data_IF_242973185867
#
_entry.id   IF_242973185867
#
_cell.length_a   1.000
_cell.length_b   1.000
_cell.length_c   1.000
_cell.angle_alpha   90.00
_cell.angle_beta   90.00
_cell.angle_gamma   90.00
#
_symmetry.space_group_name_H-M   'P 1'
#
loop_
_entity.id
_entity.type
_entity.pdbx_description
1 polymer ?
#
# COMPACT_ATOMS: atom_id res chain seq x y z
N UNK A 1 -5.02 51.53 49.48
CA UNK A 1 -5.73 50.42 49.04
C UNK A 1 -6.83 51.10 48.79
N UNK A 2 -7.66 51.24 47.55
CA UNK A 2 -8.48 51.89 47.29
C UNK A 2 -9.74 50.77 46.98
N UNK A 3 -10.61 50.91 48.01
CA UNK A 3 -11.76 49.86 47.75
C UNK A 3 -12.05 50.66 46.81
N UNK A 4 -12.49 48.99 45.57
CA UNK A 4 -13.09 49.57 44.46
C UNK A 4 -14.57 48.60 44.59
N UNK A 5 -15.45 49.59 44.56
CA UNK A 5 -16.99 49.09 44.54
C UNK A 5 -17.59 48.95 43.29
N UNK A 6 -17.91 47.58 42.83
CA UNK A 6 -18.55 47.25 41.44
C UNK A 6 -20.22 47.25 42.11
N UNK A 7 -20.92 48.22 41.55
CA UNK A 7 -22.30 48.31 41.15
C UNK A 7 -22.89 46.69 40.89
N UNK A 8 -23.42 46.30 41.94
CA UNK A 8 -24.07 44.79 41.03
C UNK A 8 -25.32 44.63 40.96
N UNK A 9 -25.94 44.74 39.85
CA UNK A 9 -27.50 45.10 39.28
C UNK A 9 -27.86 43.61 39.21
N UNK A 10 -28.66 42.70 40.55
CA UNK A 10 -29.53 41.69 40.51
C UNK A 10 -30.25 41.37 38.91
N UNK A 11 -29.81 40.68 38.01
CA UNK A 11 -30.79 40.25 37.15
C UNK A 11 -31.71 38.88 37.84
N UNK A 12 -32.83 39.26 37.95
CA UNK A 12 -33.90 37.92 38.04
C UNK A 12 -33.97 37.29 37.02
N UNK A 13 -34.30 36.62 36.87
CA UNK A 13 -34.24 34.82 36.09
C UNK A 13 -35.16 34.20 36.53
N UNK A 14 -35.87 33.12 35.58
CA UNK A 14 -36.92 32.42 35.94
C UNK A 14 -36.58 31.40 36.76
N UNK A 15 -35.02 31.06 36.37
CA UNK A 15 -34.36 29.87 37.48
C UNK A 15 -34.41 30.01 38.60
N UNK A 16 -34.59 31.36 39.11
CA UNK A 16 -34.43 31.64 40.77
C UNK A 16 -35.81 31.59 41.47
N UNK A 17 -36.73 31.57 40.20
CA UNK A 17 -38.36 32.12 41.06
C UNK A 17 -38.68 33.59 41.38
N UNK A 18 -37.73 34.11 40.72
CA UNK A 18 -37.69 35.85 41.47
C UNK A 18 -39.00 36.46 39.95
N UNK A 19 -39.08 36.03 38.96
CA UNK A 19 -40.72 36.67 37.96
C UNK A 19 -41.23 35.51 38.20
N UNK A 20 -42.50 36.22 38.16
CA UNK A 20 -43.89 35.53 37.09
C UNK A 20 -43.78 35.98 36.10
N UNK A 21 -43.23 35.73 34.60
CA UNK A 21 -43.34 36.03 33.78
C UNK A 21 -44.56 35.90 32.89
N UNK A 22 -44.86 36.63 32.72
CA UNK A 22 -46.10 36.81 31.88
C UNK A 22 -46.28 35.54 30.25
N UNK A 23 -47.25 34.16 30.49
CA UNK A 23 -46.87 32.73 30.22
C UNK A 23 -46.06 32.99 28.28
N UNK A 24 -46.52 34.05 28.04
CA UNK A 24 -45.77 34.72 26.60
C UNK A 24 -44.43 34.69 26.24
N UNK A 25 -43.63 34.61 27.27
CA UNK A 25 -41.94 35.01 27.45
C UNK A 25 -41.52 33.70 27.70
N UNK A 26 -42.27 32.87 28.90
CA UNK A 26 -42.02 31.63 28.84
C UNK A 26 -42.12 30.54 27.97
N UNK A 27 -43.25 30.49 26.64
CA UNK A 27 -43.55 29.58 26.15
C UNK A 27 -42.19 30.41 24.84
N UNK A 28 -41.53 31.93 25.02
CA UNK A 28 -40.86 32.03 23.66
C UNK A 28 -39.39 31.14 24.08
N UNK A 29 -39.23 31.32 25.44
CA UNK A 29 -37.96 30.86 25.96
C UNK A 29 -37.62 29.64 25.52
N UNK A 30 -38.81 28.70 25.98
CA UNK A 30 -38.63 27.00 25.97
C UNK A 30 -38.80 26.77 24.67
N UNK A 31 -39.04 27.56 23.99
CA UNK A 31 -39.22 27.21 22.15
C UNK A 31 -37.74 27.53 22.05
N UNK A 32 -37.42 28.97 22.10
CA UNK A 32 -35.39 28.92 21.54
C UNK A 32 -34.66 28.02 22.64
N UNK A 33 -34.60 27.50 23.21
CA UNK A 33 -34.24 26.45 24.11
C UNK A 33 -34.50 25.31 23.51
N UNK A 34 -35.85 24.54 22.74
CA UNK A 34 -36.27 23.42 22.49
C UNK A 34 -35.29 23.60 21.39
N UNK A 35 -35.55 24.56 19.97
CA UNK A 35 -34.81 25.15 18.78
C UNK A 35 -33.60 24.64 18.87
N UNK A 36 -32.84 25.40 20.39
CA UNK A 36 -31.26 25.15 20.13
C UNK A 36 -30.63 23.72 20.55
N UNK A 37 -31.98 22.84 21.49
CA UNK A 37 -31.10 21.99 21.48
C UNK A 37 -31.45 20.88 20.08
N UNK A 38 -32.43 20.87 19.83
CA UNK A 38 -32.38 20.11 18.55
C UNK A 38 -31.68 20.46 17.09
N UNK A 39 -31.32 21.78 17.05
CA UNK A 39 -30.01 22.55 16.25
C UNK A 39 -28.84 21.53 16.98
N UNK A 40 -28.53 21.87 17.77
CA UNK A 40 -27.68 20.84 18.60
C UNK A 40 -26.90 19.03 18.63
N UNK A 41 -28.70 19.05 18.87
CA UNK A 41 -28.65 17.45 18.33
C UNK A 41 -28.04 16.89 16.60
N UNK A 42 -29.10 17.60 16.10
CA UNK A 42 -29.31 17.23 14.68
C UNK A 42 -27.40 17.72 14.14
N UNK A 43 -26.46 18.62 14.97
CA UNK A 43 -25.28 18.69 14.38
C UNK A 43 -24.55 17.35 14.93
N UNK A 44 -24.42 17.33 16.24
CA UNK A 44 -23.69 15.91 16.81
C UNK A 44 -24.14 14.36 15.69
N UNK A 45 -24.83 14.27 15.50
CA UNK A 45 -25.60 13.19 14.63
C UNK A 45 -24.90 13.28 13.06
N UNK A 46 -24.80 14.61 12.44
CA UNK A 46 -23.92 14.45 11.60
C UNK A 46 -22.45 14.36 11.70
N UNK A 47 -21.67 14.79 12.58
CA UNK A 47 -20.88 14.76 12.93
C UNK A 47 -20.20 12.73 13.47
N UNK A 48 -21.43 12.71 13.76
CA UNK A 48 -21.58 11.11 14.14
C UNK A 48 -21.34 10.42 12.83
N UNK A 49 -22.28 10.54 12.03
CA UNK A 49 -22.08 9.83 10.19
C UNK A 49 -21.05 10.46 9.53
N UNK A 50 -20.24 11.48 9.64
CA UNK A 50 -19.14 12.08 9.26
C UNK A 50 -18.42 10.39 9.65
N UNK A 51 -18.14 10.44 10.78
CA UNK A 51 -16.98 10.00 11.11
C UNK A 51 -17.41 8.23 11.12
N UNK A 52 -18.56 7.76 10.57
CA UNK A 52 -19.14 6.57 9.66
C UNK A 52 -18.82 6.66 8.17
N UNK A 53 -18.60 7.52 7.72
CA UNK A 53 -18.69 7.78 6.28
C UNK A 53 -17.12 7.73 5.87
N UNK A 54 -16.33 8.69 6.94
CA UNK A 54 -14.69 8.85 6.92
C UNK A 54 -14.04 7.67 7.28
N UNK A 55 -14.52 6.36 7.91
CA UNK A 55 -13.77 5.36 8.51
C UNK A 55 -13.75 4.51 7.16
N UNK A 56 -14.38 4.52 6.61
CA UNK A 56 -14.18 3.94 5.00
C UNK A 56 -12.91 4.64 3.63
N UNK A 57 -12.53 5.30 4.72
CA UNK A 57 -11.53 6.04 3.52
C UNK A 57 -10.05 5.62 4.00
N UNK A 58 -9.41 4.81 2.69
CA UNK A 58 -8.02 4.22 2.65
C UNK A 58 -6.80 5.16 2.37
N UNK A 59 -7.22 6.16 1.80
CA UNK A 59 -6.52 7.04 0.95
C UNK A 59 -6.87 8.75 1.28
N UNK A 60 -5.86 9.72 1.60
CA UNK A 60 -6.19 10.74 2.12
C UNK A 60 -6.74 11.49 0.74
N UNK A 61 -6.84 11.14 -0.54
CA UNK A 61 -7.53 11.46 -1.57
C UNK A 61 -8.92 11.43 -1.72
N UNK A 62 -9.28 10.34 -1.18
CA UNK A 62 -10.65 9.71 -0.55
C UNK A 62 -11.58 10.98 0.27
N UNK A 63 -10.24 10.92 1.52
CA UNK A 63 -11.10 12.25 2.76
C UNK A 63 -11.32 13.22 1.46
N UNK A 64 -10.25 14.07 0.75
CA UNK A 64 -10.08 14.56 0.07
C UNK A 64 -12.12 15.38 -0.58
N UNK A 65 -12.23 13.96 -1.63
CA UNK A 65 -13.42 13.95 -2.25
C UNK A 65 -14.82 13.97 -0.76
N UNK A 66 -14.47 13.78 0.08
CA UNK A 66 -15.80 13.52 1.03
C UNK A 66 -15.76 14.72 1.64
N UNK A 67 -14.66 14.60 2.44
CA UNK A 67 -14.70 16.00 3.35
C UNK A 67 -15.22 17.70 2.99
N UNK A 68 -15.70 18.05 2.02
CA UNK A 68 -16.50 19.18 1.75
C UNK A 68 -17.60 19.08 2.02
N UNK A 69 -18.41 17.71 1.99
CA UNK A 69 -19.85 17.13 2.19
C UNK A 69 -20.07 17.62 3.98
N UNK A 70 -18.74 17.90 4.73
CA UNK A 70 -19.32 17.84 6.36
C UNK A 70 -18.54 19.07 6.67
N UNK A 71 -17.89 19.99 6.07
CA UNK A 71 -17.29 21.05 6.75
C UNK A 71 -18.02 21.96 6.58
N UNK A 72 -19.17 22.01 5.83
CA UNK A 72 -20.06 22.96 5.98
C UNK A 72 -21.10 23.04 7.02
N UNK A 73 -20.70 22.09 7.74
CA UNK A 73 -21.90 22.12 8.91
C UNK A 73 -21.15 22.49 10.46
N UNK A 74 -19.80 23.02 10.19
CA UNK A 74 -18.98 24.03 10.90
C UNK A 74 -19.44 25.36 10.51
N UNK A 75 -19.97 25.93 11.72
CA UNK A 75 -20.92 27.37 11.84
C UNK A 75 -19.77 28.02 11.22
N UNK A 76 -20.02 28.98 10.70
CA UNK A 76 -19.08 30.42 9.85
C UNK A 76 -18.08 29.89 9.36
N UNK A 77 -17.42 28.42 8.49
CA UNK A 77 -16.76 28.31 8.13
C UNK A 77 -16.96 29.07 6.73
N UNK A 78 -15.30 29.53 6.59
CA UNK A 78 -15.09 29.89 5.19
C UNK A 78 -14.09 29.68 3.83
N UNK A 79 -12.71 29.40 4.87
CA UNK A 79 -12.01 28.49 3.91
C UNK A 79 -11.12 27.67 5.09
N UNK A 80 -10.40 26.22 4.27
CA UNK A 80 -10.14 25.32 5.00
C UNK A 80 -8.84 24.95 4.01
N UNK A 81 -7.42 25.03 4.50
CA UNK A 81 -6.93 23.52 4.10
C UNK A 81 -6.22 22.35 5.46
N UNK A 82 -5.81 21.57 4.76
CA UNK A 82 -5.14 20.34 5.74
C UNK A 82 -3.61 20.15 5.06
N UNK A 83 -2.77 20.36 6.13
CA UNK A 83 -1.54 20.53 6.11
C UNK A 83 -0.59 19.53 6.95
N UNK A 84 -0.48 18.27 6.31
CA UNK A 84 0.39 17.31 6.80
C UNK A 84 1.78 17.45 6.52
N UNK A 85 2.63 16.29 7.50
CA UNK A 85 3.80 16.63 7.53
C UNK A 85 4.42 16.05 6.66
N UNK A 86 5.46 15.98 5.41
CA UNK A 86 6.04 15.38 5.08
C UNK A 86 6.56 14.49 4.88
N UNK A 87 6.37 12.60 4.25
CA UNK A 87 6.58 11.77 4.90
C UNK A 87 5.34 11.42 6.04
N UNK A 88 4.48 11.88 6.52
CA UNK A 88 3.97 11.50 7.74
C UNK A 88 3.42 10.09 7.39
N UNK A 89 3.41 9.65 6.57
CA UNK A 89 3.03 8.08 6.32
C UNK A 89 3.68 7.06 6.69
N UNK A 90 4.79 7.34 6.70
CA UNK A 90 5.99 6.54 7.12
C UNK A 90 7.15 6.28 7.83
N UNK A 91 6.43 7.38 8.85
CA UNK A 91 7.51 8.10 9.69
C UNK A 91 6.93 7.06 11.10
N UNK A 92 7.96 6.31 12.07
CA UNK A 92 7.44 6.16 13.48
C UNK A 92 6.93 6.58 14.58
N UNK A 93 7.50 8.37 14.86
CA UNK A 93 7.87 9.07 15.74
C UNK A 93 7.51 10.01 15.19
N UNK A 94 6.49 11.27 15.25
CA UNK A 94 6.59 12.58 15.19
C UNK A 94 7.03 13.73 16.48
N UNK A 95 7.84 13.97 16.67
CA UNK A 95 8.34 15.10 17.56
C UNK A 95 7.90 16.57 17.04
N UNK A 96 6.49 16.74 16.55
CA UNK A 96 6.97 17.65 16.30
C UNK A 96 6.34 17.90 14.46
N UNK A 97 6.64 19.31 13.84
CA UNK A 97 6.80 19.29 12.58
C UNK A 97 7.49 19.05 11.74
N UNK A 98 7.59 18.66 10.23
CA UNK A 98 8.90 18.95 9.20
C UNK A 98 9.15 20.17 8.79
N UNK A 99 10.75 20.40 8.62
CA UNK A 99 10.22 21.89 7.82
C UNK A 99 9.91 21.71 6.19
N UNK A 100 9.32 20.79 5.49
CA UNK A 100 8.68 20.84 4.42
C UNK A 100 6.80 20.61 4.74
N UNK A 101 6.06 20.46 4.34
CA UNK A 101 4.78 20.09 4.41
C UNK A 101 4.11 20.18 3.36
N UNK A 102 3.02 19.12 3.40
CA UNK A 102 2.50 18.74 1.84
C UNK A 102 0.89 19.28 2.28
N UNK A 103 0.00 20.18 1.32
CA UNK A 103 -1.24 20.60 1.27
C UNK A 103 -2.08 19.56 0.79
N UNK A 104 -2.82 18.79 1.08
CA UNK A 104 -3.41 17.41 0.32
C UNK A 104 -5.33 17.70 0.29
N UNK A 105 -5.32 18.57 0.85
CA UNK A 105 -6.58 19.18 0.91
C UNK A 105 -7.10 20.69 1.30
N UNK A 106 -7.86 21.27 0.39
CA UNK A 106 -7.82 22.95 0.21
C UNK A 106 -9.19 23.30 -0.14
N UNK A 107 -9.78 23.81 0.82
CA UNK A 107 -11.51 24.02 0.33
C UNK A 107 -11.32 25.80 0.31
N UNK A 108 -11.61 26.54 -1.12
CA UNK A 108 -11.39 28.13 -0.50
C UNK A 108 -12.97 28.46 -1.50
N UNK A 109 -13.69 29.49 -0.52
CA UNK A 109 -14.88 29.82 -1.16
C UNK A 109 -16.16 28.72 -1.74
N UNK A 110 -15.96 27.96 -0.47
CA UNK A 110 -17.06 26.47 -0.53
C UNK A 110 -16.57 25.58 -2.00
N UNK A 111 -15.48 26.02 -2.76
CA UNK A 111 -14.94 24.92 -3.89
C UNK A 111 -13.34 23.86 -3.29
N UNK A 112 -13.59 23.10 -3.84
CA UNK A 112 -12.00 22.43 -3.34
C UNK A 112 -11.40 22.70 -4.15
N UNK A 113 -10.43 23.18 -3.86
CA UNK A 113 -9.38 23.51 -4.63
C UNK A 113 -8.15 22.56 -4.67
N UNK A 114 -7.98 21.51 -3.98
CA UNK A 114 -7.31 20.66 -3.21
C UNK A 114 -6.42 20.62 -4.47
N UNK A 115 -4.74 21.05 -4.54
CA UNK A 115 -4.28 20.71 -5.55
C UNK A 115 -3.50 19.15 -5.94
N UNK A 116 -2.82 19.53 -6.45
CA UNK A 116 -1.63 18.07 -6.62
C UNK A 116 -0.96 18.00 -5.59
N UNK A 117 -1.26 17.98 -4.52
CA UNK A 117 0.10 17.56 -3.50
C UNK A 117 1.09 19.29 -3.21
N UNK A 118 0.80 19.78 -3.52
CA UNK A 118 1.31 21.40 -2.94
C UNK A 118 2.43 21.26 -1.91
N UNK A 119 3.73 21.22 -2.37
CA UNK A 119 4.66 21.32 -0.83
C UNK A 119 5.22 22.23 -0.66
N UNK A 120 5.24 23.46 0.51
CA UNK A 120 5.16 24.48 1.11
C UNK A 120 6.44 24.09 2.58
N UNK A 121 6.92 25.60 2.43
CA UNK A 121 7.66 25.55 3.87
C UNK A 121 7.18 25.91 5.13
N UNK A 122 7.27 25.13 6.07
CA UNK A 122 6.06 24.94 7.17
C UNK A 122 6.10 26.94 7.61
N UNK A 123 6.97 27.16 7.88
CA UNK A 123 7.07 28.93 8.28
C UNK A 123 6.40 29.57 7.51
N UNK A 124 5.80 29.39 6.57
CA UNK A 124 4.61 29.68 5.90
C UNK A 124 3.11 29.79 6.22
N UNK A 125 3.23 29.10 7.17
CA UNK A 125 2.09 28.49 8.25
C UNK A 125 0.77 28.38 7.04
N UNK A 126 0.35 29.00 6.38
CA UNK A 126 -0.60 29.00 5.13
C UNK A 126 -0.24 28.69 3.79
N UNK A 127 -0.24 28.13 3.30
CA UNK A 127 0.17 28.25 1.70
C UNK A 127 -0.59 29.24 1.41
N UNK A 128 0.80 29.73 0.11
CA UNK A 128 0.25 31.18 -0.60
C UNK A 128 -1.07 31.05 -1.46
N UNK A 129 -1.70 30.06 -1.65
CA UNK A 129 -2.53 29.56 -2.82
C UNK A 129 -4.16 30.08 -1.66
N UNK A 130 -4.01 29.93 -0.64
CA UNK A 130 -4.66 30.17 0.26
C UNK A 130 -4.48 31.75 1.03
N UNK A 131 -2.97 31.93 0.55
CA UNK A 131 -3.57 33.33 1.32
C UNK A 131 -4.07 34.65 0.15
N UNK A 132 -4.36 35.84 0.59
CA UNK A 132 -5.02 37.14 0.08
C UNK A 132 -4.81 38.60 0.67
N UNK A 133 -4.79 39.23 -0.29
CA UNK A 133 -4.04 40.46 0.94
C UNK A 133 -4.65 41.34 1.42
N UNK A 134 -6.38 40.84 1.35
CA UNK A 134 -7.08 41.45 3.05
C UNK A 134 -6.33 40.96 4.12
N UNK A 135 -6.27 41.42 4.94
CA UNK A 135 -6.01 40.47 6.12
C UNK A 135 -7.25 39.94 6.44
N UNK A 136 -7.00 38.35 7.05
CA UNK A 136 -7.29 36.96 6.96
C UNK A 136 -7.16 36.88 8.78
N UNK A 137 -7.54 36.37 9.21
CA UNK A 137 -8.03 35.29 10.65
C UNK A 137 -8.27 33.68 10.29
N UNK A 138 -7.15 32.91 11.02
CA UNK A 138 -6.67 32.36 10.59
C UNK A 138 -6.98 31.12 12.31
N UNK A 139 -7.64 29.85 12.28
CA UNK A 139 -7.26 29.15 13.01
C UNK A 139 -6.69 28.13 13.22
N UNK A 140 -5.52 27.66 14.01
CA UNK A 140 -4.88 26.45 13.50
C UNK A 140 -4.82 25.70 14.40
N UNK A 141 -5.18 24.18 14.12
CA UNK A 141 -4.93 22.87 15.17
C UNK A 141 -4.04 21.93 14.60
N UNK A 142 -3.48 21.77 15.80
CA UNK A 142 -2.30 20.06 15.31
C UNK A 142 -3.45 19.14 15.22
N UNK A 143 -3.24 18.64 14.30
CA UNK A 143 -3.81 16.80 13.79
C UNK A 143 -2.62 15.89 14.49
N UNK A 144 -3.27 15.28 15.38
CA UNK A 144 -2.48 14.15 16.19
C UNK A 144 -3.34 13.31 16.92
N UNK A 145 -2.72 12.37 17.05
CA UNK A 145 -2.90 11.24 17.60
C UNK A 145 -2.17 10.55 18.43
N UNK A 146 -2.50 10.70 19.92
CA UNK A 146 -1.43 10.47 20.96
C UNK A 146 -0.18 11.43 20.84
N UNK A 147 0.85 10.61 20.56
CA UNK A 147 2.27 11.48 20.89
C UNK A 147 2.55 11.82 19.09
N UNK A 148 1.97 10.89 18.06
CA UNK A 148 2.09 11.35 16.95
C UNK A 148 1.66 12.68 15.84
N UNK A 149 2.24 13.42 15.81
CA UNK A 149 1.98 14.76 15.29
C UNK A 149 1.87 14.66 13.49
N UNK A 150 0.82 14.51 13.04
CA UNK A 150 0.17 14.41 11.66
C UNK A 150 0.71 15.77 10.97
N UNK A 151 0.38 16.95 11.37
CA UNK A 151 0.27 18.04 11.07
C UNK A 151 -0.47 18.97 11.44
N UNK A 152 -1.14 19.76 11.00
CA UNK A 152 -2.22 20.96 10.91
C UNK A 152 -3.18 21.06 9.89
N UNK A 153 -3.98 21.70 10.67
CA UNK A 153 -5.56 22.15 9.87
C UNK A 153 -5.34 23.19 9.99
N UNK A 154 -6.19 24.52 9.15
CA UNK A 154 -6.13 25.68 9.29
C UNK A 154 -7.40 26.28 8.76
N UNK A 155 -8.43 26.82 9.90
CA UNK A 155 -9.75 26.97 8.98
C UNK A 155 -9.66 28.47 9.34
N UNK A 156 -10.71 29.26 8.46
CA UNK A 156 -11.12 30.51 8.71
C UNK A 156 -12.48 30.75 8.53
N UNK A 157 -12.95 31.83 9.23
CA UNK A 157 -14.18 31.66 9.96
C UNK A 157 -14.66 33.21 9.20
N UNK A 158 -16.08 33.49 9.06
CA UNK A 158 -16.57 34.54 8.99
C UNK A 158 -16.78 35.45 10.38
N UNK A 159 -16.92 35.21 11.39
CA UNK A 159 -16.65 35.41 12.47
C UNK A 159 -16.10 34.78 13.35
N UNK A 160 -16.09 35.83 14.70
CA UNK A 160 -14.77 34.69 15.82
C UNK A 160 -15.53 34.48 16.82
N UNK A 161 -17.05 34.65 17.10
CA UNK A 161 -17.79 34.00 17.98
C UNK A 161 -18.64 32.18 17.61
N UNK A 162 -18.48 32.12 16.27
CA UNK A 162 -19.05 31.18 16.08
C UNK A 162 -17.86 29.82 16.46
N UNK A 163 -16.73 29.54 16.68
CA UNK A 163 -15.70 28.80 16.78
C UNK A 163 -15.46 27.55 17.71
N UNK A 164 -16.51 27.63 18.53
CA UNK A 164 -16.11 27.09 19.85
C UNK A 164 -16.58 25.36 19.27
N UNK A 165 -17.31 24.77 20.12
CA UNK A 165 -17.19 23.04 20.34
C UNK A 165 -17.23 22.15 19.02
N UNK A 166 -17.60 22.55 18.17
CA UNK A 166 -17.88 21.49 16.84
C UNK A 166 -16.97 21.73 15.99
N UNK A 167 -15.71 22.27 16.20
CA UNK A 167 -14.41 22.04 15.71
C UNK A 167 -13.67 21.22 16.60
N UNK A 168 -13.84 21.17 17.53
CA UNK A 168 -13.08 20.82 18.50
C UNK A 168 -13.09 18.78 17.89
N UNK A 169 -14.56 18.72 17.76
CA UNK A 169 -14.80 17.59 17.35
C UNK A 169 -14.53 16.87 16.12
N UNK A 170 -14.44 17.65 15.20
CA UNK A 170 -14.11 17.94 13.32
C UNK A 170 -12.87 17.73 13.82
N UNK A 171 -11.26 17.98 14.45
CA UNK A 171 -10.32 17.66 15.02
C UNK A 171 -9.90 16.27 14.71
N UNK A 172 -11.04 15.92 16.16
CA UNK A 172 -10.74 14.72 16.98
C UNK A 172 -11.06 14.02 15.74
N UNK A 173 -12.08 13.77 15.25
CA UNK A 173 -11.94 13.09 14.07
C UNK A 173 -11.15 13.07 12.70
N UNK A 174 -10.76 14.06 12.31
CA UNK A 174 -9.83 14.01 11.45
C UNK A 174 -8.30 12.97 11.94
N UNK A 175 -8.06 13.37 13.24
CA UNK A 175 -7.10 13.20 13.97
C UNK A 175 -6.86 11.49 13.58
N UNK A 176 -8.24 11.29 14.29
CA UNK A 176 -8.50 9.37 14.33
C UNK A 176 -8.40 9.06 12.68
N UNK A 177 -8.84 9.39 11.69
CA UNK A 177 -9.04 8.98 10.51
C UNK A 177 -7.61 8.99 9.68
N UNK A 178 -6.58 10.00 9.92
CA UNK A 178 -5.22 10.39 9.35
C UNK A 178 -4.71 9.13 10.13
N UNK A 179 -4.64 8.50 11.65
CA UNK A 179 -4.12 7.45 12.20
C UNK A 179 -4.89 5.75 11.68
N UNK A 180 -5.80 5.75 11.08
CA UNK A 180 -6.92 4.62 10.61
C UNK A 180 -6.16 4.83 9.06
N UNK A 181 -6.19 5.46 8.23
CA UNK A 181 -5.45 5.80 7.03
C UNK A 181 -4.18 5.19 6.90
N UNK A 182 -2.75 5.32 7.81
CA UNK A 182 -1.56 5.61 8.47
C UNK A 182 -1.92 3.73 8.82
N UNK A 183 -2.20 3.29 9.41
CA UNK A 183 -2.75 1.76 10.42
C UNK A 183 -3.15 0.76 9.30
N UNK A 184 -3.96 1.88 7.95
CA UNK A 184 -4.47 0.36 6.79
C UNK A 184 -3.43 0.05 6.04
N UNK A 185 -2.50 1.08 5.65
CA UNK A 185 -1.41 1.52 5.04
C UNK A 185 -0.24 0.08 5.29
N UNK A 186 -0.10 0.99 6.70
CA UNK A 186 1.06 -0.27 7.29
C UNK A 186 0.45 -1.72 6.86
N UNK A 187 -0.36 -1.90 7.32
CA UNK A 187 -0.87 -3.30 7.49
C UNK A 187 -0.92 -4.11 6.05
N UNK A 188 -0.96 -3.05 5.02
CA UNK A 188 -1.48 -3.38 3.57
C UNK A 188 0.04 -3.85 2.76
N UNK A 189 1.48 -2.60 3.21
CA UNK A 189 2.50 -3.09 3.00
C UNK A 189 2.92 -4.52 3.87
N UNK A 190 2.48 -4.51 4.93
CA UNK A 190 2.93 -5.82 5.92
C UNK A 190 2.37 -7.55 5.52
N UNK A 191 1.53 -7.36 4.39
CA UNK A 191 0.69 -8.15 3.87
C UNK A 191 1.11 -8.50 2.15
N UNK A 192 1.70 -7.48 2.06
CA UNK A 192 2.34 -7.39 0.51
C UNK A 192 3.63 -8.19 0.72
N UNK A 193 4.50 -7.84 2.11
CA UNK A 193 5.71 -8.40 2.35
C UNK A 193 5.46 -9.90 2.96
N UNK A 194 4.57 -10.33 3.49
CA UNK A 194 4.06 -11.66 4.06
C UNK A 194 4.14 -12.47 2.60
N UNK A 195 3.20 -12.27 1.57
CA UNK A 195 3.01 -12.44 0.61
C UNK A 195 4.39 -12.89 -0.21
N UNK A 196 5.23 -11.80 -0.21
CA UNK A 196 6.55 -11.67 -0.66
C UNK A 196 7.17 -13.43 0.02
N UNK A 197 7.63 -13.61 1.20
CA UNK A 197 7.85 -14.16 1.96
C UNK A 197 7.40 -15.65 1.76
N UNK A 198 6.03 -15.83 1.39
CA UNK A 198 5.45 -16.57 1.36
C UNK A 198 5.63 -17.58 -0.23
N UNK A 199 6.06 -16.47 -1.18
CA UNK A 199 6.14 -17.04 -2.59
C UNK A 199 7.30 -17.09 -2.94
N UNK A 200 8.53 -17.34 -2.00
CA UNK A 200 9.90 -17.47 -2.31
C UNK A 200 10.60 -18.33 -1.86
N UNK A 201 11.25 -19.44 -2.37
CA UNK A 201 12.10 -20.22 -1.83
C UNK A 201 13.35 -20.00 -1.13
N UNK A 202 13.22 -20.42 0.45
CA UNK A 202 14.17 -20.34 1.63
C UNK A 202 15.77 -20.07 1.02
N UNK A 203 16.25 -20.83 0.00
CA UNK A 203 17.59 -21.34 -0.06
C UNK A 203 18.20 -20.49 -1.29
N UNK A 204 16.92 -20.57 -2.33
CA UNK A 204 17.79 -20.00 -4.05
C UNK A 204 17.28 -18.53 -3.99
N UNK A 205 15.82 -17.87 -3.21
CA UNK A 205 14.99 -16.61 -2.99
C UNK A 205 14.55 -16.56 -4.56
N UNK A 206 14.56 -17.71 -5.55
CA UNK A 206 13.15 -17.63 -6.20
C UNK A 206 12.11 -17.33 -6.14
N UNK A 207 11.18 -17.81 -7.30
CA UNK A 207 10.03 -17.91 -6.80
C UNK A 207 9.59 -19.53 -6.12
N UNK A 208 8.74 -19.94 -5.33
CA UNK A 208 8.96 -21.65 -5.00
C UNK A 208 7.25 -21.38 -5.82
N UNK A 209 6.71 -22.70 -5.57
CA UNK A 209 5.53 -23.89 -6.64
C UNK A 209 4.82 -22.27 -6.40
N UNK A 210 4.33 -22.23 -5.17
CA UNK A 210 2.76 -21.23 -4.92
C UNK A 210 3.20 -19.59 -5.52
N UNK A 211 4.51 -19.45 -5.72
CA UNK A 211 4.55 -17.82 -6.40
C UNK A 211 4.75 -18.27 -7.68
N UNK A 212 5.03 -19.30 -8.24
CA UNK A 212 4.76 -19.55 -9.48
C UNK A 212 3.59 -19.92 -10.23
N UNK A 213 3.06 -20.61 -9.79
CA UNK A 213 1.23 -20.73 -10.04
C UNK A 213 0.63 -19.11 -9.59
N UNK A 214 1.07 -18.11 -9.01
CA UNK A 214 0.21 -17.16 -8.15
C UNK A 214 0.82 -15.84 -9.57
N UNK A 215 1.80 -15.94 -9.96
CA UNK A 215 2.26 -15.27 -11.39
C UNK A 215 2.35 -15.71 -12.46
N UNK A 216 2.25 -16.78 -12.68
CA UNK A 216 2.49 -17.37 -13.57
C UNK A 216 0.97 -17.28 -14.82
N UNK A 217 0.11 -18.31 -13.85
CA UNK A 217 -0.97 -18.19 -14.06
C UNK A 217 -2.19 -17.63 -14.92
N UNK A 218 -1.80 -15.88 -13.97
CA UNK A 218 -2.26 -14.21 -14.78
C UNK A 218 -1.53 -14.36 -15.83
N UNK A 219 -0.10 -14.83 -16.02
CA UNK A 219 0.38 -14.36 -17.52
C UNK A 219 -0.11 -15.25 -18.40
N UNK A 220 -0.31 -16.42 -17.83
CA UNK A 220 -0.70 -17.43 -19.21
C UNK A 220 -2.41 -17.08 -19.57
N UNK A 221 -3.01 -17.11 -18.58
CA UNK A 221 -4.71 -16.72 -19.09
C UNK A 221 -4.89 -14.92 -20.02
N UNK A 222 -4.01 -14.13 -19.77
CA UNK A 222 -3.74 -12.95 -20.33
C UNK A 222 -3.19 -13.42 -22.01
N UNK A 223 -2.08 -13.93 -22.05
CA UNK A 223 -1.38 -14.30 -23.05
C UNK A 223 -2.55 -14.99 -23.96
N UNK A 224 -3.19 -15.95 -23.61
CA UNK A 224 -4.55 -16.51 -24.33
C UNK A 224 -5.32 -15.79 -24.66
N UNK A 225 -5.23 -14.65 -23.92
CA UNK A 225 -6.67 -13.77 -24.13
C UNK A 225 -6.39 -12.48 -25.45
N UNK A 226 -5.28 -12.26 -25.71
CA UNK A 226 -4.32 -11.81 -26.58
C UNK A 226 -3.85 -12.49 -27.64
N UNK A 227 -3.64 -13.46 -27.67
CA UNK A 227 -3.16 -14.38 -28.79
C UNK A 227 -1.26 -14.24 -28.59
N UNK A 228 -0.69 -14.54 -27.32
CA UNK A 228 0.09 -14.34 -27.12
C UNK A 228 1.35 -15.64 -26.98
N UNK A 229 2.12 -16.06 -27.38
CA UNK A 229 3.13 -17.30 -27.69
C UNK A 229 3.61 -16.95 -25.94
N UNK A 230 3.23 -18.29 -24.87
CA UNK A 230 3.94 -18.74 -24.04
C UNK A 230 4.86 -19.65 -24.11
N UNK A 231 6.45 -19.64 -23.82
CA UNK A 231 7.22 -20.14 -23.43
C UNK A 231 7.63 -20.91 -22.00
N UNK A 232 7.15 -21.77 -21.77
CA UNK A 232 7.31 -22.35 -20.39
C UNK A 232 8.54 -23.98 -20.38
N UNK A 233 9.19 -23.46 -19.37
CA UNK A 233 10.36 -24.72 -19.18
C UNK A 233 10.72 -25.11 -17.98
N UNK A 234 10.64 -26.43 -18.03
CA UNK A 234 11.14 -27.10 -16.65
C UNK A 234 12.47 -27.56 -16.79
N UNK A 235 13.07 -27.14 -15.91
CA UNK A 235 14.59 -27.74 -15.75
C UNK A 235 15.03 -28.34 -14.51
N UNK A 236 15.77 -29.67 -14.31
CA UNK A 236 15.68 -30.56 -13.49
C UNK A 236 17.24 -30.49 -13.08
N UNK A 237 17.90 -30.37 -12.22
CA UNK A 237 19.09 -30.31 -11.45
C UNK A 237 20.09 -32.01 -11.73
N UNK A 238 20.93 -32.67 -12.42
CA UNK A 238 21.26 -33.88 -12.64
C UNK A 238 21.55 -34.25 -11.45
N UNK A 239 21.88 -35.69 -10.77
CA UNK A 239 23.09 -35.98 -9.78
C UNK A 239 22.92 -35.24 -8.83
N UNK A 240 21.39 -34.56 -8.27
CA UNK A 240 21.35 -33.62 -7.06
C UNK A 240 22.29 -34.97 -5.99
N UNK A 241 21.27 -36.34 -5.90
CA UNK A 241 21.27 -37.37 -4.77
C UNK A 241 22.66 -37.78 -4.76
N UNK A 242 23.27 -37.75 -5.55
CA UNK A 242 24.88 -38.36 -5.24
C UNK A 242 25.59 -37.42 -4.92
N UNK A 243 25.36 -36.07 -4.88
CA UNK A 243 26.69 -35.09 -4.74
C UNK A 243 25.62 -34.70 -3.21
N UNK A 244 24.69 -34.54 -2.54
CA UNK A 244 24.35 -34.92 -1.34
C UNK A 244 24.85 -36.08 -0.67
N UNK A 245 25.11 -37.27 -1.46
CA UNK A 245 25.60 -38.69 -0.69
C UNK A 245 27.20 -38.85 -0.35
N UNK A 246 27.55 -38.07 -1.22
CA UNK A 246 29.40 -38.35 -1.44
C UNK A 246 29.91 -36.58 -0.57
N UNK A 247 29.19 -35.68 -0.92
CA UNK A 247 29.56 -34.44 -0.44
C UNK A 247 29.28 -33.83 0.74
N UNK A 248 27.75 -34.62 1.24
CA UNK A 248 26.67 -33.74 2.19
C UNK A 248 25.83 -32.49 1.55
N UNK A 249 24.95 -32.21 2.51
CA UNK A 249 23.68 -31.65 1.71
C UNK A 249 23.85 -30.16 1.72
N UNK A 250 24.94 -29.69 2.47
CA UNK A 250 25.84 -28.38 1.77
C UNK A 250 26.36 -27.74 0.52
N UNK A 251 26.94 -28.83 0.31
CA UNK A 251 27.37 -29.35 -1.45
C UNK A 251 26.30 -29.17 -2.24
N UNK A 252 25.15 -30.41 -1.64
CA UNK A 252 23.62 -29.78 -2.55
C UNK A 252 22.91 -28.48 -2.54
N UNK A 253 23.36 -27.86 -1.47
CA UNK A 253 22.46 -26.86 -1.32
C UNK A 253 22.71 -25.10 -1.99
N UNK A 254 25.30 -25.71 -2.09
CA UNK A 254 25.94 -25.03 -3.08
C UNK A 254 25.57 -24.96 -4.58
N UNK A 255 25.38 -26.56 -4.93
CA UNK A 255 24.75 -26.79 -6.23
C UNK A 255 23.22 -26.30 -7.29
N UNK A 256 22.61 -26.10 -5.93
CA UNK A 256 21.32 -25.59 -6.52
C UNK A 256 21.05 -24.03 -6.23
N UNK A 257 22.20 -23.30 -5.79
CA UNK A 257 22.45 -22.04 -5.63
C UNK A 257 23.00 -22.25 -6.96
N UNK A 258 24.02 -22.70 -7.71
CA UNK A 258 24.77 -22.29 -8.57
C UNK A 258 23.43 -22.45 -9.99
N UNK A 259 23.21 -23.62 -9.81
CA UNK A 259 21.84 -23.73 -11.15
C UNK A 259 20.80 -22.35 -11.06
N UNK A 260 20.49 -22.47 -10.16
CA UNK A 260 19.63 -20.85 -9.69
C UNK A 260 20.54 -19.86 -10.58
N UNK A 261 21.56 -19.29 -10.19
CA UNK A 261 22.99 -18.74 -10.80
C UNK A 261 22.57 -18.38 -12.30
N UNK A 262 23.30 -19.92 -12.85
CA UNK A 262 23.24 -19.89 -14.59
C UNK A 262 21.37 -19.80 -14.73
N UNK A 263 20.33 -19.82 -13.75
CA UNK A 263 18.83 -19.39 -14.63
C UNK A 263 19.11 -17.82 -14.57
N UNK A 264 19.22 -17.50 -13.29
CA UNK A 264 19.36 -15.43 -13.45
C UNK A 264 20.15 -14.70 -14.58
N UNK A 265 21.62 -16.09 -15.01
CA UNK A 265 21.87 -14.75 -15.93
C UNK A 265 21.89 -15.26 -17.22
N UNK A 266 21.43 -16.38 -17.76
CA UNK A 266 20.58 -16.78 -19.15
C UNK A 266 19.01 -15.99 -19.44
N UNK A 267 18.36 -15.62 -18.20
CA UNK A 267 17.21 -15.34 -18.30
C UNK A 267 16.52 -14.18 -17.71
N UNK A 268 16.16 -12.67 -18.77
CA UNK A 268 15.85 -11.49 -18.39
C UNK A 268 14.97 -11.18 -17.26
N UNK A 269 15.08 -10.38 -16.81
CA UNK A 269 14.15 -9.97 -15.72
C UNK A 269 12.76 -10.36 -15.49
N UNK A 270 12.23 -10.17 -17.12
CA UNK A 270 10.84 -10.08 -17.46
C UNK A 270 10.48 -12.01 -17.31
N UNK A 271 11.19 -12.57 -17.20
CA UNK A 271 10.64 -14.24 -16.80
C UNK A 271 10.74 -14.36 -15.70
N UNK A 272 9.32 -15.40 -15.38
CA UNK A 272 9.43 -15.35 -14.29
C UNK A 272 10.12 -17.20 -14.00
N UNK A 273 10.88 -16.88 -12.74
CA UNK A 273 11.89 -17.85 -12.00
C UNK A 273 11.26 -18.72 -10.72
N UNK A 274 11.21 -19.87 -11.01
CA UNK A 274 11.19 -20.45 -10.00
C UNK A 274 11.37 -21.98 -9.24
N UNK A 275 11.57 -22.07 -7.87
CA UNK A 275 12.23 -23.77 -7.66
C UNK A 275 10.86 -24.11 -7.02
N UNK A 276 10.55 -25.13 -8.17
CA UNK A 276 8.94 -25.62 -7.19
C UNK A 276 9.07 -27.15 -7.00
N UNK A 277 10.65 -27.43 -7.26
CA UNK A 277 10.46 -28.82 -6.43
C UNK A 277 11.94 -28.94 -5.73
N UNK A 278 12.33 -29.87 -5.23
CA UNK A 278 14.08 -30.12 -4.32
C UNK A 278 15.37 -29.98 -5.64
N UNK A 279 15.19 -30.54 -6.80
CA UNK A 279 16.44 -30.28 -7.90
C UNK A 279 15.43 -29.82 -9.03
N UNK A 280 14.20 -29.42 -9.11
CA UNK A 280 13.52 -28.41 -9.81
C UNK A 280 12.97 -27.25 -9.82
N UNK A 281 13.41 -26.60 -11.43
CA UNK A 281 13.40 -25.67 -11.45
C UNK A 281 12.04 -25.00 -12.87
N UNK A 282 11.66 -24.17 -12.73
CA UNK A 282 10.52 -23.92 -13.86
C UNK A 282 10.59 -22.49 -14.56
N UNK A 283 10.38 -21.76 -15.54
CA UNK A 283 10.44 -20.66 -15.95
C UNK A 283 9.24 -20.97 -16.81
N UNK A 284 8.75 -19.59 -17.04
CA UNK A 284 7.41 -18.84 -18.26
C UNK A 284 7.56 -17.42 -18.34
N UNK A 285 7.76 -17.41 -19.74
CA UNK A 285 7.71 -15.85 -20.58
C UNK A 285 7.02 -15.55 -21.57
N UNK A 286 5.81 -14.43 -21.30
CA UNK A 286 5.00 -14.59 -22.34
C UNK A 286 5.50 -13.50 -23.61
N UNK A 287 5.30 -13.35 -25.03
CA UNK A 287 5.42 -12.86 -26.15
C UNK A 287 7.23 -12.89 -26.53
N UNK A 288 7.69 -14.20 -26.57
CA UNK A 288 9.29 -14.33 -26.93
C UNK A 288 8.70 -15.37 -27.91
N UNK A 289 10.12 -15.29 -28.73
CA UNK A 289 10.00 -15.98 -30.21
C UNK A 289 10.52 -17.73 -29.59
N UNK A 290 10.29 -19.16 -29.72
CA UNK A 290 10.68 -20.47 -29.36
C UNK A 290 12.71 -20.07 -29.62
N UNK A 291 12.90 -19.65 -30.77
CA UNK A 291 14.18 -19.69 -30.55
C UNK A 291 14.82 -19.04 -29.28
N UNK A 292 14.59 -17.69 -28.95
CA UNK A 292 15.38 -16.81 -27.80
C UNK A 292 14.66 -18.06 -26.36
N UNK A 293 13.56 -18.15 -26.60
CA UNK A 293 13.32 -19.33 -25.13
C UNK A 293 14.77 -20.31 -25.13
N UNK A 294 14.80 -21.08 -26.45
CA UNK A 294 15.88 -22.20 -26.23
C UNK A 294 17.06 -21.41 -26.14
N UNK A 295 17.36 -20.24 -26.39
CA UNK A 295 19.06 -19.79 -26.21
C UNK A 295 18.73 -19.52 -25.05
N UNK A 296 17.64 -19.18 -23.77
CA UNK A 296 17.88 -19.31 -22.04
C UNK A 296 18.60 -20.40 -21.90
N UNK A 297 18.06 -21.61 -22.45
CA UNK A 297 18.03 -22.97 -21.94
C UNK A 297 19.46 -23.40 -22.36
N UNK A 298 20.14 -22.87 -23.48
CA UNK A 298 21.48 -22.56 -23.84
C UNK A 298 22.53 -21.90 -23.50
N UNK A 299 22.26 -21.22 -23.04
CA UNK A 299 22.99 -19.89 -22.02
C UNK A 299 23.16 -20.87 -20.59
N UNK A 300 22.20 -21.22 -20.46
CA UNK A 300 22.49 -22.25 -18.79
C UNK A 300 23.43 -23.11 -18.80
N UNK A 301 23.15 -23.90 -19.55
CA UNK A 301 23.28 -25.20 -19.68
C UNK A 301 25.32 -24.83 -19.95
N UNK A 302 25.54 -23.87 -20.94
CA UNK A 302 26.93 -23.18 -21.07
C UNK A 302 27.43 -22.41 -20.13
N UNK A 303 26.58 -22.12 -18.82
CA UNK A 303 26.81 -21.28 -17.75
C UNK A 303 27.44 -22.42 -17.28
N UNK A 304 27.12 -23.70 -16.79
CA UNK A 304 27.15 -24.90 -15.92
C UNK A 304 28.23 -25.11 -16.70
N UNK A 305 28.57 -25.91 -17.58
CA UNK A 305 29.84 -26.07 -18.14
C UNK A 305 30.94 -25.43 -18.25
N UNK A 306 30.56 -24.15 -18.32
CA UNK A 306 31.95 -22.87 -17.91
C UNK A 306 32.38 -23.51 -16.42
N UNK A 307 31.48 -23.42 -15.40
CA UNK A 307 31.33 -23.53 -14.22
C UNK A 307 32.42 -24.50 -13.60
N UNK A 308 32.13 -26.07 -14.52
CA UNK A 308 32.61 -27.38 -14.39
C UNK A 308 34.35 -26.98 -14.82
N UNK A 309 34.10 -26.50 -16.23
CA UNK A 309 35.62 -26.14 -16.78
C UNK A 309 36.43 -25.69 -16.04
N UNK A 310 35.84 -24.87 -14.66
CA UNK A 310 37.18 -23.90 -14.38
C UNK A 310 37.96 -24.84 -12.70
N UNK A 311 36.94 -26.52 -12.51
CA UNK A 311 37.95 -27.00 -11.57
C UNK A 311 37.04 -26.95 -9.74
N UNK A 312 36.18 -26.17 -10.17
CA UNK A 312 36.48 -25.10 -8.45
C UNK A 312 35.65 -26.33 -7.64
N UNK A 313 35.15 -27.44 -7.67
CA UNK A 313 34.62 -28.35 -6.91
C UNK A 313 35.04 -30.01 -7.66
N UNK A 314 34.37 -31.00 -6.49
CA UNK A 314 35.18 -32.31 -7.20
C UNK A 314 34.40 -32.72 -7.72
N UNK A 315 32.92 -32.30 -8.17
CA UNK A 315 31.84 -33.15 -8.83
C UNK A 315 31.30 -31.82 -9.93
N UNK A 316 30.96 -32.06 -11.03
CA UNK A 316 30.20 -31.60 -11.43
C UNK A 316 28.51 -31.13 -11.81
N UNK A 317 28.48 -30.05 -12.24
CA UNK A 317 26.55 -29.67 -12.30
C UNK A 317 26.08 -29.68 -13.29
N UNK A 318 25.21 -30.64 -13.54
CA UNK A 318 24.48 -30.39 -14.64
C UNK A 318 22.99 -30.58 -14.34
N UNK A 319 22.33 -30.01 -15.88
CA UNK A 319 20.94 -29.68 -15.69
C UNK A 319 20.48 -30.10 -17.19
N UNK A 320 19.16 -30.89 -16.88
CA UNK A 320 18.57 -31.33 -17.83
C UNK A 320 16.89 -30.68 -17.88
N UNK A 321 16.75 -30.05 -19.36
CA UNK A 321 15.92 -29.90 -19.87
C UNK A 321 14.58 -29.98 -20.46
N UNK A 322 13.17 -29.52 -20.68
CA UNK A 322 12.51 -29.45 -21.44
C UNK A 322 11.41 -28.05 -21.65
N UNK A 323 11.14 -28.06 -22.79
CA UNK A 323 9.91 -26.93 -22.74
C UNK A 323 8.44 -27.18 -23.76
N UNK A 324 7.66 -26.29 -23.51
CA UNK A 324 6.57 -25.95 -24.39
C UNK A 324 6.09 -24.47 -25.02
N UNK A 325 6.43 -24.59 -26.02
CA UNK A 325 6.49 -23.09 -26.83
C UNK A 325 5.29 -22.62 -27.84
N UNK A 326 3.88 -22.30 -27.73
CA UNK A 326 2.70 -21.95 -28.74
C UNK A 326 2.26 -21.12 -28.01
N UNK A 327 1.08 -20.19 -28.93
CA UNK A 327 0.40 -19.48 -28.39
C UNK A 327 -0.84 -20.46 -27.64
N UNK A 328 -1.52 -20.27 -26.44
CA UNK A 328 -2.29 -21.38 -25.61
C UNK A 328 -3.60 -21.26 -26.63
N UNK A 329 -4.19 -22.39 -27.01
CA UNK A 329 -5.68 -22.61 -27.28
C UNK A 329 -6.70 -22.30 -25.70
N UNK A 330 -7.85 -21.93 -25.91
CA UNK A 330 -8.83 -21.97 -25.31
C UNK A 330 -9.30 -22.69 -24.28
N UNK A 331 -8.47 -24.33 -24.75
CA UNK A 331 -8.34 -25.73 -23.89
C UNK A 331 -7.38 -25.75 -23.28
N UNK A 332 -5.93 -24.94 -23.37
CA UNK A 332 -4.95 -24.89 -22.74
C UNK A 332 -5.22 -24.87 -21.37
N UNK A 333 -4.28 -25.11 -20.80
CA UNK A 333 -4.13 -25.03 -18.95
C UNK A 333 -2.19 -24.25 -18.65
N UNK A 334 -2.02 -23.82 -18.12
CA UNK A 334 -0.55 -23.65 -17.81
C UNK A 334 0.10 -25.64 -17.44
N UNK A 335 -1.01 -26.39 -16.91
CA UNK A 335 -0.35 -27.48 -15.77
C UNK A 335 -0.23 -28.55 -17.53
N UNK A 336 -1.09 -28.16 -18.48
CA UNK A 336 -0.90 -28.97 -20.21
C UNK A 336 0.66 -28.32 -20.52
N UNK A 337 1.08 -27.16 -20.40
CA UNK A 337 2.38 -26.95 -21.04
C UNK A 337 3.79 -27.54 -19.71
N UNK A 338 3.06 -27.37 -18.47
CA UNK A 338 4.28 -28.09 -17.46
C UNK A 338 4.32 -29.21 -17.77
N UNK A 339 3.64 -30.68 -18.02
CA UNK A 339 2.90 -31.91 -18.33
C UNK A 339 3.81 -32.12 -19.75
N UNK A 340 3.95 -31.74 -20.94
CA UNK A 340 4.49 -31.50 -21.72
C UNK A 340 6.08 -31.11 -22.31
N UNK A 341 6.21 -30.34 -21.03
CA UNK A 341 7.51 -29.69 -20.80
C UNK A 341 8.42 -31.34 -20.02
N UNK A 342 7.70 -31.61 -18.86
CA UNK A 342 7.87 -32.17 -17.89
C UNK A 342 8.55 -33.59 -18.79
N UNK A 343 7.64 -33.97 -19.72
CA UNK A 343 7.97 -35.48 -20.83
C UNK A 343 8.99 -34.95 -21.32
N UNK A 344 9.58 -34.12 -22.06
CA UNK A 344 10.32 -33.62 -22.97
C UNK A 344 12.00 -34.11 -22.06
N UNK A 345 11.92 -32.94 -20.85
CA UNK A 345 12.88 -32.87 -20.32
C UNK A 345 13.46 -34.35 -19.79
N UNK A 346 12.18 -35.26 -19.55
CA UNK A 346 12.79 -36.73 -18.76
C UNK A 346 13.05 -37.29 -19.93
N UNK A 347 13.25 -37.34 -20.99
CA UNK A 347 13.58 -37.94 -22.29
C UNK A 347 14.95 -36.89 -22.31
N UNK A 348 15.18 -35.69 -22.67
CA UNK A 348 16.53 -35.32 -22.62
C UNK A 348 17.55 -35.93 -21.67
N UNK A 349 16.99 -35.99 -20.29
CA UNK A 349 17.55 -36.50 -18.78
C UNK A 349 18.06 -37.90 -19.33
N UNK A 350 17.10 -38.74 -19.82
CA UNK A 350 17.86 -40.30 -20.18
C UNK A 350 19.33 -40.25 -20.84
N UNK A 351 19.04 -38.91 -22.30
CA UNK A 351 19.64 -38.86 -23.42
C UNK A 351 20.86 -38.30 -22.77
N UNK A 352 21.27 -37.46 -21.68
CA UNK A 352 22.00 -36.94 -21.36
C UNK A 352 23.17 -37.77 -20.39
N UNK A 353 22.30 -38.91 -19.49
CA UNK A 353 22.81 -39.51 -18.94
C UNK A 353 23.64 -40.74 -19.68
N UNK A 354 22.91 -41.25 -20.46
CA UNK A 354 23.72 -42.36 -21.72
C UNK A 354 25.02 -41.48 -22.34
N UNK A 355 24.78 -39.99 -22.62
CA UNK A 355 26.14 -39.61 -23.10
C UNK A 355 27.18 -39.22 -22.09
N UNK A 356 26.73 -39.37 -21.01
CA UNK A 356 27.66 -39.36 -19.82
C UNK A 356 28.29 -40.69 -19.36
N UNK A 357 27.75 -41.47 -20.03
CA UNK A 357 28.13 -42.81 -19.20
C UNK A 357 27.78 -42.77 -17.97
N UNK A 358 26.38 -42.59 -18.05
CA UNK A 358 26.25 -43.22 -16.04
C UNK A 358 25.14 -43.85 -16.73
N UNK A 359 25.18 -44.42 -15.55
CA UNK A 359 24.08 -45.90 -14.96
C UNK A 359 22.35 -45.59 -14.84
N UNK A 360 21.77 -46.10 -16.20
CA UNK A 360 20.42 -45.87 -15.54
C UNK A 360 19.97 -46.61 -14.75
N UNK A 361 19.62 -45.74 -13.86
CA UNK A 361 18.85 -46.38 -12.66
C UNK A 361 17.12 -46.46 -12.51
#
# INVERSE_FOLDING_TARGET
>A
MENVFFDAVLQPRESCGCIASEGQEVMTIRQRMYETENISQNREMQFHFMSIHMSECHTIDEVGQKIGRYIYNIEGFKDYCMCLCEGWLEKKEFKGFTDKMEMPIAIRNRENISPTRERFDRRELIPKCMSSEEPQMWFLASLHFQDLCFGYEALQFIDAETTGRMYMYWNIIIGNLLQDIMTYQKMQKLVEKLEEMYDRDALTGMYNRRGFENRGNPMFEQAKEEGKQIFLAIIDMDGMKQINDNYGHIEGDYALKKVREAIHHACPDAVIQARTGGDEFEIIAEDIAENEGVHYLEELVAYLDAFNESGGKEYDIHASYGYACRVPSQQDTMEIFIKESDEIMYRNKVINKINRGEALR
#
